data_IF_020396845772
#
_entry.id   IF_020396845772
#
_cell.length_a   1.000
_cell.length_b   1.000
_cell.length_c   1.000
_cell.angle_alpha   90.00
_cell.angle_beta   90.00
_cell.angle_gamma   90.00
#
_symmetry.space_group_name_H-M   'P 1'
#
loop_
_entity.id
_entity.type
_entity.pdbx_description
1 polymer ?
#
# COMPACT_ATOMS: atom_id res chain seq x y z
N UNK A 1 -6.20 52.33 -19.55
CA UNK A 1 -6.12 50.82 -19.12
C UNK A 1 -7.38 50.42 -20.04
N UNK A 2 -7.71 49.96 -20.97
CA UNK A 2 -9.32 49.50 -21.75
C UNK A 2 -9.39 48.01 -20.59
N UNK A 3 -10.89 47.77 -20.48
CA UNK A 3 -11.19 46.64 -19.78
C UNK A 3 -11.61 45.82 -21.25
N UNK A 4 -11.00 44.61 -20.63
CA UNK A 4 -10.94 43.19 -21.42
C UNK A 4 -12.16 42.69 -21.27
N UNK A 5 -13.15 43.04 -22.16
CA UNK A 5 -14.16 42.16 -22.55
C UNK A 5 -14.10 40.85 -22.93
N UNK A 6 -13.68 40.03 -21.81
CA UNK A 6 -14.41 38.23 -22.29
C UNK A 6 -15.66 38.11 -21.95
N UNK A 7 -16.24 36.97 -22.89
CA UNK A 7 -17.28 37.06 -22.85
C UNK A 7 -16.93 35.47 -21.77
N UNK A 8 -17.81 35.29 -20.94
CA UNK A 8 -17.40 34.13 -20.06
C UNK A 8 -18.43 33.21 -20.80
N UNK A 9 -18.03 32.17 -21.57
CA UNK A 9 -18.73 30.75 -21.84
C UNK A 9 -19.24 29.88 -21.13
N UNK A 10 -20.48 30.14 -20.50
CA UNK A 10 -20.94 28.91 -19.33
C UNK A 10 -20.36 27.34 -19.58
N UNK A 11 -19.67 26.75 -18.92
CA UNK A 11 -19.50 25.27 -18.97
C UNK A 11 -20.92 24.33 -19.21
N UNK A 12 -21.13 23.23 -19.50
CA UNK A 12 -22.43 22.82 -19.44
C UNK A 12 -22.04 21.49 -18.66
N UNK A 13 -22.18 21.65 -17.14
CA UNK A 13 -21.98 20.33 -16.40
C UNK A 13 -22.61 18.93 -16.51
N UNK A 14 -24.43 19.08 -17.64
CA UNK A 14 -25.09 18.33 -17.53
C UNK A 14 -24.40 16.57 -18.01
N UNK A 15 -23.27 16.58 -18.66
CA UNK A 15 -22.28 15.11 -18.84
C UNK A 15 -21.99 14.51 -17.83
N UNK A 16 -21.91 14.85 -16.53
CA UNK A 16 -21.22 14.15 -15.35
C UNK A 16 -22.30 13.31 -14.67
N UNK A 17 -23.39 12.48 -14.71
CA UNK A 17 -24.07 12.05 -14.29
C UNK A 17 -24.06 10.83 -14.75
N UNK A 18 -23.15 10.17 -15.43
CA UNK A 18 -22.96 8.91 -15.94
C UNK A 18 -21.79 8.36 -15.44
N UNK A 19 -20.95 8.73 -14.21
CA UNK A 19 -20.16 8.05 -13.37
C UNK A 19 -21.30 7.08 -12.75
N UNK A 20 -20.75 5.57 -13.48
CA UNK A 20 -21.07 4.82 -12.28
C UNK A 20 -20.58 4.53 -11.25
N UNK A 21 -21.38 4.67 -9.88
CA UNK A 21 -20.81 4.60 -8.57
C UNK A 21 -20.69 2.83 -8.59
N UNK A 22 -19.46 2.49 -8.98
CA UNK A 22 -19.16 1.30 -8.52
C UNK A 22 -19.25 1.02 -6.93
N UNK A 23 -19.97 -0.21 -6.62
CA UNK A 23 -20.12 0.03 -5.08
C UNK A 23 -18.86 -0.84 -4.64
N UNK A 24 -17.84 -0.19 -3.69
CA UNK A 24 -17.06 -0.40 -3.12
C UNK A 24 -17.25 -1.94 -1.95
N UNK A 25 -18.20 -1.77 -1.42
CA UNK A 25 -18.85 -2.94 -0.35
C UNK A 25 -18.43 -4.45 -0.76
N UNK A 26 -17.85 -4.51 -2.13
CA UNK A 26 -17.86 -6.18 -3.38
C UNK A 26 -16.79 -6.22 -2.81
N UNK A 27 -15.82 -5.75 -1.90
CA UNK A 27 -14.34 -6.82 -2.41
C UNK A 27 -13.86 -7.63 -0.98
N UNK A 28 -15.08 -7.34 0.22
CA UNK A 28 -14.59 -8.10 1.56
C UNK A 28 -14.69 -9.90 1.51
N UNK A 29 -15.03 -10.09 0.22
CA UNK A 29 -15.00 -11.88 -0.12
C UNK A 29 -14.06 -12.40 -1.16
N UNK A 30 -13.37 -13.24 -0.33
CA UNK A 30 -12.55 -14.20 -0.80
C UNK A 30 -11.25 -13.38 -1.49
N UNK A 31 -9.68 -14.17 -1.31
CA UNK A 31 -9.29 -15.01 -1.76
C UNK A 31 -8.45 -15.79 -0.28
N UNK A 32 -8.49 -16.64 0.19
CA UNK A 32 -7.59 -17.72 0.74
C UNK A 32 -6.30 -17.92 -0.61
N UNK A 33 -5.26 -16.90 -1.02
CA UNK A 33 -4.46 -16.78 -2.25
C UNK A 33 -3.16 -16.85 -1.63
N UNK A 34 -2.72 -18.12 -1.68
CA UNK A 34 -1.05 -18.51 -1.23
C UNK A 34 0.05 -17.50 -1.57
N UNK A 35 0.76 -17.65 -0.31
CA UNK A 35 1.89 -16.81 -0.47
C UNK A 35 3.00 -17.83 -1.58
N UNK A 36 2.63 -16.87 -2.98
CA UNK A 36 3.63 -16.74 -4.07
C UNK A 36 4.87 -15.64 -3.37
N UNK A 37 5.31 -15.35 -2.86
CA UNK A 37 6.96 -15.07 -2.83
C UNK A 37 7.52 -14.81 -4.27
N UNK A 38 7.15 -14.00 -4.99
CA UNK A 38 7.58 -12.96 -6.03
C UNK A 38 9.21 -12.80 -5.59
N UNK A 39 9.91 -13.79 -5.88
CA UNK A 39 11.25 -13.73 -5.74
C UNK A 39 11.79 -12.84 -6.46
N UNK A 40 11.99 -11.45 -6.61
CA UNK A 40 12.54 -10.67 -7.09
C UNK A 40 14.28 -10.99 -7.27
N UNK A 41 14.54 -11.44 -8.10
CA UNK A 41 15.43 -11.58 -8.98
C UNK A 41 16.52 -10.50 -8.55
N UNK A 42 17.48 -11.04 -7.97
CA UNK A 42 18.10 -9.67 -7.35
C UNK A 42 19.08 -9.12 -8.74
N UNK A 43 19.78 -7.67 -9.03
CA UNK A 43 20.38 -7.95 -10.41
C UNK A 43 21.94 -8.38 -10.10
N UNK A 44 22.59 -8.37 -11.04
CA UNK A 44 23.29 -9.75 -10.58
C UNK A 44 24.70 -8.74 -10.14
N UNK A 45 24.52 -8.38 -8.70
CA UNK A 45 25.66 -9.10 -7.60
C UNK A 45 26.44 -9.54 -6.83
N UNK A 46 27.45 -10.02 -7.24
CA UNK A 46 28.52 -10.78 -6.73
C UNK A 46 28.12 -12.13 -5.22
N UNK A 47 27.51 -13.06 -5.72
CA UNK A 47 26.90 -13.88 -4.41
C UNK A 47 27.92 -14.01 -3.29
N UNK A 48 27.57 -13.30 -2.59
CA UNK A 48 27.31 -13.89 -1.11
C UNK A 48 26.81 -15.03 -0.99
N UNK A 49 26.69 -16.33 -0.52
CA UNK A 49 26.24 -17.30 -0.30
C UNK A 49 25.17 -16.79 1.09
N UNK A 50 24.37 -16.10 1.05
CA UNK A 50 23.48 -16.17 2.51
C UNK A 50 22.66 -17.51 2.27
N UNK A 51 22.89 -18.35 3.24
CA UNK A 51 22.00 -19.52 3.44
C UNK A 51 20.37 -19.76 3.89
N UNK A 52 19.98 -20.06 3.39
CA UNK A 52 18.43 -19.88 3.65
C UNK A 52 18.31 -19.70 5.51
N UNK A 53 18.39 -18.72 5.88
CA UNK A 53 18.21 -19.07 7.43
C UNK A 53 16.74 -19.15 7.37
N UNK A 54 16.82 -20.06 8.19
CA UNK A 54 15.08 -21.17 8.39
C UNK A 54 14.43 -20.21 8.85
N UNK A 55 13.07 -19.34 8.44
CA UNK A 55 12.33 -18.61 8.39
C UNK A 55 11.44 -19.14 8.83
N UNK A 56 11.36 -19.77 10.12
CA UNK A 56 10.08 -19.91 10.67
C UNK A 56 8.70 -19.75 10.15
N UNK A 57 8.11 -20.45 9.62
CA UNK A 57 7.30 -19.50 9.05
C UNK A 57 6.35 -19.23 10.03
N UNK A 58 6.05 -17.83 9.88
CA UNK A 58 5.55 -17.00 10.76
C UNK A 58 3.69 -17.81 10.26
N UNK A 59 3.08 -17.69 11.02
CA UNK A 59 1.81 -17.95 10.87
C UNK A 59 0.99 -16.91 10.17
N UNK A 60 0.00 -17.41 9.43
CA UNK A 60 -0.44 -16.35 8.48
C UNK A 60 -1.74 -15.36 9.82
N UNK A 61 -1.84 -16.06 10.63
CA UNK A 61 -2.52 -15.06 11.72
C UNK A 61 -1.35 -14.20 13.04
N UNK A 62 -0.26 -14.59 12.74
CA UNK A 62 0.82 -14.08 13.49
C UNK A 62 1.35 -12.94 12.69
N UNK A 63 1.51 -13.21 10.81
CA UNK A 63 1.42 -11.76 10.16
C UNK A 63 0.18 -11.11 10.04
N UNK A 64 -0.65 -11.24 10.14
CA UNK A 64 -1.95 -10.46 10.27
C UNK A 64 -1.82 -9.76 11.42
N UNK A 65 -1.47 -10.25 12.61
CA UNK A 65 -1.21 -9.18 14.35
C UNK A 65 0.02 -8.53 14.18
N UNK A 66 0.72 -9.05 13.48
CA UNK A 66 2.26 -8.22 13.05
C UNK A 66 1.75 -6.78 12.26
N UNK A 67 0.88 -7.13 11.23
CA UNK A 67 0.49 -6.18 10.10
C UNK A 67 0.01 -5.05 10.94
N UNK A 68 -1.24 -5.43 11.83
CA UNK A 68 -2.36 -4.97 12.39
C UNK A 68 -1.70 -3.55 13.31
N UNK A 69 -0.49 -4.35 14.37
CA UNK A 69 0.30 -3.44 14.97
C UNK A 69 1.23 -2.49 14.44
N UNK A 70 1.80 -3.19 13.28
CA UNK A 70 2.36 -1.92 12.54
C UNK A 70 1.74 -0.78 11.96
N UNK A 71 0.55 -1.18 11.87
CA UNK A 71 -0.71 0.31 10.93
C UNK A 71 -0.92 1.04 12.27
N UNK A 72 -0.74 0.64 13.71
CA UNK A 72 -1.23 1.26 14.81
C UNK A 72 0.03 2.09 15.18
N UNK A 73 1.25 1.58 14.44
CA UNK A 73 2.40 2.79 15.10
C UNK A 73 2.28 3.95 13.95
N UNK A 74 2.10 3.71 12.56
CA UNK A 74 2.37 4.75 11.63
C UNK A 74 1.77 6.34 12.20
N UNK A 75 0.75 6.50 12.73
CA UNK A 75 0.58 7.83 13.58
C UNK A 75 1.52 8.45 14.39
N UNK A 76 2.47 7.73 15.26
CA UNK A 76 3.49 7.75 15.91
C UNK A 76 4.98 7.99 15.39
N UNK A 77 5.46 7.55 13.62
CA UNK A 77 6.60 7.49 12.93
C UNK A 77 6.45 9.21 12.30
N UNK A 78 6.93 10.01 13.65
CA UNK A 78 7.05 11.60 13.43
C UNK A 78 8.67 11.99 13.11
N UNK A 79 9.04 11.27 12.61
CA UNK A 79 10.76 11.52 12.37
C UNK A 79 11.29 10.37 11.68
N UNK A 80 11.92 11.23 10.46
CA UNK A 80 12.88 10.32 9.65
C UNK A 80 13.21 8.67 9.95
N UNK A 81 14.04 9.01 11.81
CA UNK A 81 14.90 7.55 12.02
C UNK A 81 13.49 6.40 12.25
N UNK A 82 12.54 6.92 12.70
CA UNK A 82 11.40 5.88 13.07
C UNK A 82 10.49 5.37 11.74
N UNK A 83 10.20 5.95 10.68
CA UNK A 83 10.32 5.70 9.54
C UNK A 83 10.83 5.06 8.55
N UNK A 84 12.42 5.39 8.72
CA UNK A 84 13.67 4.35 7.87
C UNK A 84 13.56 2.98 8.63
N UNK A 85 13.04 2.89 9.91
CA UNK A 85 12.96 1.68 10.65
C UNK A 85 11.86 0.92 10.71
N UNK A 86 10.50 1.62 10.43
CA UNK A 86 9.49 0.64 10.17
C UNK A 86 9.75 0.06 8.56
N UNK A 87 10.06 1.01 7.90
CA UNK A 87 10.41 0.52 6.02
C UNK A 87 10.81 -0.77 6.16
N UNK A 88 12.37 -0.77 6.65
CA UNK A 88 13.20 -1.75 6.80
C UNK A 88 12.24 -3.42 7.37
N UNK A 89 12.02 -3.27 8.46
CA UNK A 89 10.82 -4.05 9.03
C UNK A 89 9.75 -4.38 8.67
N UNK A 90 9.07 -3.74 7.49
CA UNK A 90 7.90 -3.60 6.54
C UNK A 90 8.19 -4.43 5.33
N UNK A 91 9.64 -4.09 4.85
CA UNK A 91 10.14 -4.93 3.46
C UNK A 91 11.23 -6.11 4.09
N UNK A 92 11.48 -6.61 5.46
CA UNK A 92 12.12 -7.55 5.96
C UNK A 92 10.66 -8.91 6.11
N UNK A 93 9.94 -8.39 6.62
CA UNK A 93 8.81 -9.07 7.44
C UNK A 93 7.25 -9.36 6.77
N UNK A 94 6.63 -8.07 6.45
CA UNK A 94 5.66 -7.53 6.17
C UNK A 94 5.46 -7.58 4.47
N UNK A 95 6.28 -7.41 3.73
CA UNK A 95 5.94 -7.60 2.29
C UNK A 95 5.17 -8.51 1.22
N UNK A 96 3.89 -8.54 1.89
CA UNK A 96 3.04 -9.26 1.22
C UNK A 96 2.11 -8.34 0.09
N UNK A 97 1.76 -8.70 -0.77
CA UNK A 97 0.68 -8.14 -1.87
C UNK A 97 -0.47 -8.03 -1.09
N UNK A 98 -0.65 -8.60 -0.52
CA UNK A 98 -2.10 -8.03 0.50
C UNK A 98 -1.71 -7.15 1.76
N UNK A 99 -0.43 -7.33 2.50
CA UNK A 99 -0.53 -6.19 3.12
C UNK A 99 0.02 -4.42 2.28
N UNK A 100 0.32 -5.04 1.29
CA UNK A 100 0.41 -3.16 0.30
C UNK A 100 -0.30 -3.00 0.62
N UNK A 101 -1.32 -3.44 -0.08
CA UNK A 101 -2.78 -3.07 -0.25
C UNK A 101 -3.52 -2.16 0.53
N UNK A 102 -2.89 -2.99 2.11
CA UNK A 102 -3.77 -2.93 3.46
C UNK A 102 -2.77 -1.05 3.75
N UNK A 103 -1.53 -0.66 3.87
CA UNK A 103 -0.23 -0.03 3.62
C UNK A 103 -0.98 1.76 3.32
N UNK A 104 -1.12 0.94 1.84
CA UNK A 104 -1.80 1.96 1.21
C UNK A 104 -3.30 2.84 1.19
N UNK A 105 -4.32 1.59 1.56
CA UNK A 105 -5.41 2.02 2.41
C UNK A 105 -5.50 2.56 3.98
N UNK A 106 -4.69 2.36 4.62
CA UNK A 106 -4.42 3.04 5.87
C UNK A 106 -4.24 4.32 5.24
N UNK A 107 -2.41 4.70 4.68
CA UNK A 107 -2.67 6.40 4.41
C UNK A 107 -3.66 6.96 3.56
N UNK A 108 -4.25 6.26 3.09
CA UNK A 108 -5.54 7.57 2.06
C UNK A 108 -6.62 7.63 2.94
N UNK A 109 -6.55 7.42 4.38
CA UNK A 109 -7.74 7.29 5.51
C UNK A 109 -7.67 8.18 6.70
N UNK A 110 -6.49 9.45 5.83
CA UNK A 110 -6.18 10.29 7.11
C UNK A 110 -6.86 11.73 6.09
#
# INVERSE_FOLDING_TARGET
MEPVSGEIEDVDVNDLEDIAEVNEDDLSQSEEDEDEEEECEPPAVEVCEVNPIDTSKVSGQELKLMMNAFLEQLPWLINRDLIDKAALDFVTSLNTKNNRKKLCQSELNI
#
